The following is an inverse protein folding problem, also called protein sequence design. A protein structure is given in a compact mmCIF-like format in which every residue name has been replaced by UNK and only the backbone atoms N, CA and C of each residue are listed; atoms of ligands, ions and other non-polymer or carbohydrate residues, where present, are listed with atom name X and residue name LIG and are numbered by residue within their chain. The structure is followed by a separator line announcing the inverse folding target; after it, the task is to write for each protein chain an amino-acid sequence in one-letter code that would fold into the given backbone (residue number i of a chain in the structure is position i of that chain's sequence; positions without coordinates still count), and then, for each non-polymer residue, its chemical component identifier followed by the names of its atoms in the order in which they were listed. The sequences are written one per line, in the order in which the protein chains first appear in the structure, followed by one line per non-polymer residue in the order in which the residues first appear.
data_IF_725351519722
#
_entry.id   IF_725351519722
#
_cell.length_a   1.000
_cell.length_b   1.000
_cell.length_c   1.000
_cell.angle_alpha   90.00
_cell.angle_beta   90.00
_cell.angle_gamma   90.00
#
_symmetry.space_group_name_H-M   'P 1'
#
loop_
_entity.id
_entity.type
_entity.pdbx_description
1 polymer ?
#
# COMPACT_ATOMS: atom_id res chain seq x y z
N UNK A 1 24.31 -3.90 -22.20
CA UNK A 1 23.42 -2.29 -22.01
C UNK A 1 22.34 -3.13 -21.25
N UNK A 2 22.21 -2.55 -19.98
CA UNK A 2 20.99 -2.83 -19.74
C UNK A 2 20.30 -1.27 -20.29
N UNK A 3 19.16 -1.21 -20.33
CA UNK A 3 18.45 -0.12 -20.72
C UNK A 3 17.69 0.20 -19.74
N UNK A 4 18.25 0.93 -18.75
CA UNK A 4 17.86 1.99 -17.48
C UNK A 4 16.40 2.58 -17.70
N UNK A 5 15.38 2.15 -17.86
CA UNK A 5 14.35 2.83 -18.22
C UNK A 5 14.23 3.74 -17.07
N UNK A 6 14.47 5.15 -17.32
CA UNK A 6 13.79 6.06 -16.07
C UNK A 6 12.46 6.21 -16.40
N UNK A 7 11.56 5.80 -15.64
CA UNK A 7 10.63 5.97 -15.73
C UNK A 7 10.16 7.31 -14.58
N UNK A 8 9.61 8.34 -14.92
CA UNK A 8 9.50 9.52 -14.21
C UNK A 8 8.43 9.05 -13.45
N UNK A 9 8.31 9.64 -11.76
CA UNK A 9 7.52 8.88 -10.96
C UNK A 9 6.04 9.91 -11.30
N UNK A 10 5.09 9.32 -11.49
CA UNK A 10 3.75 10.62 -12.13
C UNK A 10 3.14 11.17 -10.51
N UNK A 11 3.07 12.20 -10.81
CA UNK A 11 1.90 13.30 -9.65
C UNK A 11 0.41 12.64 -9.59
N UNK A 12 0.51 11.47 -9.05
CA UNK A 12 -0.72 11.17 -8.35
C UNK A 12 -1.52 12.06 -7.85
N UNK A 13 -2.31 12.90 -7.68
CA UNK A 13 -3.14 13.74 -6.82
C UNK A 13 -4.58 12.71 -6.65
N UNK A 14 -5.33 12.88 -5.62
CA UNK A 14 -6.49 12.47 -5.17
C UNK A 14 -7.33 13.64 -6.13
N UNK A 15 -8.25 13.04 -6.36
CA UNK A 15 -9.73 13.48 -7.44
C UNK A 15 -11.26 12.88 -6.78
N UNK A 16 -11.58 13.63 -6.64
CA UNK A 16 -13.52 12.99 -6.52
C UNK A 16 -13.52 11.71 -6.61
N UNK A 17 -13.83 10.44 -6.05
CA UNK A 17 -14.31 9.57 -6.93
C UNK A 17 -15.44 9.88 -8.06
N UNK A 18 -16.69 10.38 -7.59
CA UNK A 18 -17.86 10.80 -8.69
C UNK A 18 -17.13 11.31 -10.05
N UNK A 19 -15.80 12.15 -10.17
CA UNK A 19 -15.01 12.71 -10.80
C UNK A 19 -14.10 11.86 -11.83
N UNK A 20 -13.88 10.82 -10.82
CA UNK A 20 -12.68 9.59 -11.57
C UNK A 20 -13.31 8.52 -12.99
N UNK A 21 -12.55 9.13 -14.01
CA UNK A 21 -13.34 8.61 -15.33
C UNK A 21 -13.34 7.24 -15.41
N UNK A 22 -12.34 6.88 -15.04
CA UNK A 22 -12.01 4.98 -15.90
C UNK A 22 -13.09 4.27 -15.24
N UNK A 23 -13.96 3.27 -16.10
CA UNK A 23 -14.80 2.14 -15.48
C UNK A 23 -14.52 1.23 -14.61
N UNK A 24 -12.97 1.39 -14.35
CA UNK A 24 -12.40 0.10 -12.97
C UNK A 24 -11.54 1.29 -11.94
N UNK A 25 -11.14 -0.08 -10.82
CA UNK A 25 -10.21 0.75 -10.44
C UNK A 25 -9.00 -0.72 -9.96
N UNK A 26 -7.68 0.14 -10.41
CA UNK A 26 -6.55 -0.48 -10.20
C UNK A 26 -5.94 -1.29 -9.04
N UNK A 27 -5.09 -2.34 -9.10
CA UNK A 27 -4.64 -2.52 -8.02
C UNK A 27 -3.69 -1.22 -7.73
N UNK A 28 -3.73 -1.38 -6.17
CA UNK A 28 -2.95 0.11 -5.37
C UNK A 28 -3.68 1.00 -5.45
N UNK A 29 -4.59 1.26 -6.18
CA UNK A 29 -5.73 2.78 -5.73
C UNK A 29 -6.39 2.86 -4.30
N UNK A 30 -6.01 4.07 -4.01
CA UNK A 30 -6.02 4.69 -2.89
C UNK A 30 -7.65 5.16 -2.81
N UNK A 31 -8.36 5.35 -1.79
CA UNK A 31 -9.50 5.39 -1.19
C UNK A 31 -9.01 6.37 0.06
N UNK A 32 -9.48 7.63 -0.23
CA UNK A 32 -9.68 8.73 1.23
C UNK A 32 -11.11 8.93 1.42
N UNK A 33 -11.01 8.93 2.97
CA UNK A 33 -12.86 8.83 3.38
C UNK A 33 -12.44 10.09 4.21
N UNK A 34 -12.58 11.60 4.51
CA UNK A 34 -13.03 12.00 4.68
C UNK A 34 -14.24 12.41 6.51
N UNK A 35 -13.54 11.98 8.11
CA UNK A 35 -14.58 11.85 8.89
C UNK A 35 -15.11 12.66 9.68
N UNK A 36 -15.50 14.09 8.61
CA UNK A 36 -15.79 15.17 9.01
C UNK A 36 -16.44 15.45 10.41
N UNK A 37 -16.73 14.53 10.48
CA UNK A 37 -18.67 14.85 12.13
C UNK A 37 -17.67 13.79 13.13
N UNK A 38 -16.74 13.04 12.90
CA UNK A 38 -15.82 12.38 14.45
C UNK A 38 -14.91 13.14 15.16
N UNK A 39 -14.11 13.80 14.25
CA UNK A 39 -13.04 14.48 14.85
C UNK A 39 -12.03 13.30 14.31
N UNK A 40 -11.92 12.24 13.93
CA UNK A 40 -11.13 11.66 13.62
C UNK A 40 -10.09 11.87 12.50
N UNK A 41 -8.87 11.53 12.08
CA UNK A 41 -8.39 11.75 11.03
C UNK A 41 -8.92 10.95 9.21
N UNK A 42 -8.86 11.49 8.55
CA UNK A 42 -9.19 10.72 7.38
C UNK A 42 -8.56 9.27 7.39
N UNK A 43 -9.33 8.56 6.92
CA UNK A 43 -8.68 7.26 6.56
C UNK A 43 -8.69 6.75 5.41
N UNK A 44 -7.56 6.28 4.62
CA UNK A 44 -7.14 5.55 3.78
C UNK A 44 -7.23 3.86 3.58
N UNK A 45 -7.85 3.45 2.24
CA UNK A 45 -8.19 2.16 2.13
C UNK A 45 -7.34 2.01 0.65
N UNK A 46 -6.60 1.03 0.39
CA UNK A 46 -5.88 0.85 -0.95
C UNK A 46 -6.31 -0.97 -0.93
N UNK A 47 -6.24 -1.12 -2.49
CA UNK A 47 -6.50 -1.94 -3.46
C UNK A 47 -5.93 -3.05 -3.09
N UNK A 48 -5.62 -4.14 -2.38
CA UNK A 48 -4.57 -5.47 -2.69
C UNK A 48 -5.14 -5.92 -3.78
N UNK A 49 -4.04 -6.79 -4.10
CA UNK A 49 -3.74 -7.77 -5.28
C UNK A 49 -2.99 -9.42 -4.63
N UNK A 50 -3.48 -9.86 -4.54
CA UNK A 50 -2.51 -11.54 -3.82
C UNK A 50 -2.29 -12.27 -5.49
N UNK A 51 -1.06 -12.07 -5.54
CA UNK A 51 -0.09 -12.86 -6.80
C UNK A 51 -0.15 -14.18 -6.75
N UNK A 52 -0.27 -14.58 -5.00
CA UNK A 52 0.34 -16.19 -5.09
C UNK A 52 -0.36 -17.63 -5.73
N UNK A 53 -1.34 -17.42 -6.35
CA UNK A 53 -1.57 -18.46 -7.27
C UNK A 53 -3.03 -18.79 -7.20
N UNK A 54 -3.51 -18.16 -6.08
CA UNK A 54 -4.92 -18.23 -5.23
C UNK A 54 -5.43 -16.98 -5.93
N UNK A 55 -6.53 -16.74 -7.12
CA UNK A 55 -6.81 -15.72 -7.81
C UNK A 55 -7.97 -15.11 -7.33
N UNK A 56 -8.32 -15.38 -5.81
CA UNK A 56 -9.29 -15.05 -4.99
C UNK A 56 -9.38 -13.69 -4.18
N UNK A 57 -8.07 -13.60 -3.51
CA UNK A 57 -7.58 -12.24 -2.86
C UNK A 57 -7.71 -10.64 -2.89
N UNK A 58 -8.62 -10.36 -4.00
CA UNK A 58 -8.81 -9.18 -4.32
C UNK A 58 -9.53 -8.03 -2.89
N UNK A 59 -8.94 -7.50 -2.56
CA UNK A 59 -9.42 -6.64 -0.61
C UNK A 59 -8.73 -5.35 -0.58
N UNK A 60 -9.31 -4.61 0.38
CA UNK A 60 -9.03 -3.37 1.32
C UNK A 60 -8.29 -3.39 2.04
N UNK A 61 -6.99 -2.85 1.84
CA UNK A 61 -6.14 -2.86 3.47
C UNK A 61 -6.27 -1.84 3.94
N UNK A 62 -6.17 -1.29 5.36
CA UNK A 62 -6.79 -0.31 5.80
C UNK A 62 -5.16 0.78 5.50
N UNK A 63 -4.61 1.90 5.05
CA UNK A 63 -3.23 2.48 4.63
C UNK A 63 -2.86 3.36 5.98
N UNK A 64 -4.08 3.85 6.33
CA UNK A 64 -3.91 4.98 7.77
C UNK A 64 -4.73 5.04 9.21
N UNK A 65 -3.88 5.40 10.13
CA UNK A 65 -4.88 5.25 11.50
C UNK A 65 -4.67 4.07 12.19
N UNK A 66 -5.34 3.76 13.52
CA UNK A 66 -5.13 2.77 14.24
C UNK A 66 -4.99 1.20 13.62
N UNK A 67 -5.59 1.13 12.72
CA UNK A 67 -6.32 -0.40 12.48
C UNK A 67 -5.38 -0.49 10.74
N UNK A 68 -4.16 1.07 10.57
CA UNK A 68 -3.46 0.36 9.34
C UNK A 68 -2.57 -1.16 9.31
N UNK A 69 -2.72 -1.55 8.37
CA UNK A 69 -2.03 -2.84 8.40
C UNK A 69 -3.10 -4.22 8.03
N UNK A 70 -3.98 -3.40 8.65
CA UNK A 70 -5.64 -5.02 8.83
C UNK A 70 -6.19 -4.95 7.18
N UNK A 71 -6.52 -6.07 6.95
CA UNK A 71 -7.61 -6.20 5.35
C UNK A 71 -8.99 -5.92 6.08
N UNK A 72 -9.30 -4.85 5.44
CA UNK A 72 -10.65 -4.32 5.73
C UNK A 72 -11.58 -5.51 5.20
N UNK A 73 -11.94 -5.85 4.22
CA UNK A 73 -12.32 -6.92 3.47
C UNK A 73 -12.04 -7.35 2.40
N UNK A 74 -12.56 -8.64 2.01
CA UNK A 74 -12.10 -9.86 1.18
C UNK A 74 -13.37 -8.83 -0.03
N UNK A 75 -13.20 -8.73 -0.73
CA UNK A 75 -14.28 -8.78 -2.23
C UNK A 75 -14.37 -9.78 -2.90
N UNK A 76 -15.93 -9.56 -3.43
CA UNK A 76 -16.40 -10.75 -3.45
C UNK A 76 -15.81 -11.44 -5.48
N UNK A 77 -15.89 -12.30 -6.48
CA UNK A 77 -15.48 -11.97 -7.60
C UNK A 77 -15.92 -11.48 -8.47
N UNK A 78 -17.72 -11.33 -8.36
CA UNK A 78 -18.56 -10.64 -8.58
C UNK A 78 -18.17 -8.90 -8.57
N UNK A 79 -17.14 -8.52 -8.04
CA UNK A 79 -16.63 -7.18 -7.90
C UNK A 79 -15.93 -6.83 -9.23
N UNK A 80 -15.26 -7.83 -9.92
CA UNK A 80 -14.26 -7.64 -10.86
C UNK A 80 -15.16 -7.00 -12.05
N UNK A 81 -14.22 -6.38 -13.23
CA UNK A 81 -14.81 -5.95 -14.16
C UNK A 81 -14.23 -7.05 -15.26
N UNK A 82 -15.35 -7.11 -16.06
CA UNK A 82 -15.02 -8.30 -17.03
C UNK A 82 -14.18 -8.29 -17.74
N UNK A 83 -13.44 -9.77 -17.56
CA UNK A 83 -12.30 -9.42 -18.92
C UNK A 83 -11.01 -8.95 -18.13
N UNK A 84 -11.15 -8.70 -16.96
CA UNK A 84 -10.17 -7.49 -15.95
C UNK A 84 -9.49 -8.42 -14.82
N UNK A 85 -8.56 -7.74 -14.18
CA UNK A 85 -8.49 -8.03 -12.35
C UNK A 85 -7.97 -7.06 -11.83
N UNK A 86 -9.54 -5.91 -12.52
CA UNK A 86 -9.71 -4.89 -11.44
C UNK A 86 -11.01 -5.09 -10.99
N UNK A 87 -11.64 -3.50 -9.82
CA UNK A 87 -12.67 -3.49 -9.24
C UNK A 87 -13.26 -3.05 -10.73
N UNK A 88 -14.73 -3.16 -10.65
CA UNK A 88 -15.69 -2.67 -11.58
C UNK A 88 -16.33 -1.58 -10.87
N UNK A 89 -15.95 0.15 -11.40
CA UNK A 89 -16.69 1.18 -10.68
C UNK A 89 -18.34 0.87 -10.09
N UNK A 90 -18.55 0.77 -10.69
CA UNK A 90 -20.01 0.47 -10.84
C UNK A 90 -20.75 0.05 -9.54
N UNK A 91 -20.00 -2.07 -9.81
CA UNK A 91 -20.57 -2.11 -8.50
C UNK A 91 -19.69 -1.90 -6.99
N UNK A 92 -18.49 -1.29 -7.27
CA UNK A 92 -17.81 -0.66 -5.99
C UNK A 92 -18.85 0.61 -5.17
N UNK A 93 -19.15 0.92 -6.28
CA UNK A 93 -20.24 2.49 -6.01
C UNK A 93 -21.88 1.81 -5.11
N UNK A 94 -22.10 1.16 -5.83
CA UNK A 94 -23.14 0.29 -5.77
C UNK A 94 -23.56 -0.05 -3.96
N UNK A 95 -22.50 -1.27 -3.70
CA UNK A 95 -21.94 -1.38 -2.75
C UNK A 95 -21.18 -1.29 -1.89
N UNK A 96 -20.86 0.06 -2.06
CA UNK A 96 -20.04 0.66 -0.77
C UNK A 96 -20.31 0.50 0.31
N UNK A 97 -21.48 1.11 1.44
CA UNK A 97 -21.65 0.98 2.14
C UNK A 97 -21.84 -0.61 3.33
N UNK A 98 -21.52 -1.71 1.79
CA UNK A 98 -21.38 -3.27 3.00
C UNK A 98 -19.87 -3.63 2.68
N UNK A 99 -19.29 -2.52 1.47
CA UNK A 99 -17.93 -3.60 1.95
C UNK A 99 -16.91 -2.41 2.43
N UNK A 100 -16.65 -1.57 2.38
CA UNK A 100 -16.06 -0.15 2.73
C UNK A 100 -16.58 0.38 4.21
N UNK A 101 -17.31 1.33 4.00
CA UNK A 101 -17.99 1.80 5.24
C UNK A 101 -19.02 2.24 4.86
N UNK A 102 -20.25 3.05 5.91
CA UNK A 102 -21.00 3.96 6.12
C UNK A 102 -20.83 5.16 5.48
N UNK A 103 -20.49 5.73 4.65
CA UNK A 103 -20.23 7.40 4.37
C UNK A 103 -20.77 7.15 3.07
N UNK A 104 -20.93 8.54 2.97
CA UNK A 104 -21.37 9.65 1.11
C UNK A 104 -20.16 9.07 0.35
N UNK A 105 -20.43 8.18 -0.67
CA UNK A 105 -19.33 8.52 -1.68
C UNK A 105 -19.33 9.59 -2.47
N UNK A 106 -19.88 10.31 -2.28
CA UNK A 106 -19.57 11.56 -3.26
C UNK A 106 -18.41 13.09 -2.67
N UNK A 107 -17.98 12.41 -1.18
CA UNK A 107 -16.81 12.69 -0.60
C UNK A 107 -15.46 12.02 -0.46
N UNK A 108 -15.94 11.06 -0.70
CA UNK A 108 -14.25 9.78 -1.46
C UNK A 108 -13.55 10.22 -2.29
N UNK A 109 -12.21 10.39 -1.87
CA UNK A 109 -11.28 10.86 -2.61
C UNK A 109 -10.82 9.53 -3.13
N UNK A 110 -10.39 9.42 -4.42
CA UNK A 110 -9.51 8.50 -5.25
C UNK A 110 -8.27 9.06 -5.64
N UNK A 111 -7.36 8.11 -5.24
CA UNK A 111 -5.75 8.49 -6.30
C UNK A 111 -5.28 7.15 -6.98
N UNK A 112 -5.60 7.14 -8.00
CA UNK A 112 -4.41 5.97 -8.80
C UNK A 112 -2.99 5.71 -9.19
N UNK A 113 -2.24 5.02 -8.57
CA UNK A 113 -0.96 5.03 -9.22
C UNK A 113 -0.50 4.84 -10.61
N UNK A 114 -1.55 3.76 -10.79
CA UNK A 114 -1.53 3.09 -12.50
C UNK A 114 -2.47 4.11 -13.28
N UNK A 115 -2.03 4.65 -13.83
CA UNK A 115 -2.43 5.62 -15.01
C UNK A 115 -2.13 4.87 -16.18
N UNK A 116 -2.63 4.19 -16.71
CA UNK A 116 -2.75 3.28 -18.02
C UNK A 116 -2.55 4.54 -19.28
N UNK A 117 -2.88 5.67 -19.04
CA UNK A 117 -2.80 6.65 -20.45
C UNK A 117 -1.50 6.90 -20.48
N UNK A 118 -0.41 6.62 -19.56
CA UNK A 118 1.15 7.65 -19.56
C UNK A 118 1.82 6.26 -20.74
N UNK A 119 1.17 5.08 -20.41
CA UNK A 119 1.89 4.28 -21.54
C UNK A 119 1.65 4.33 -22.57
N UNK A 120 1.00 5.27 -22.62
CA UNK A 120 0.83 5.92 -24.54
C UNK A 120 0.88 6.94 -24.95
N UNK A 121 0.99 7.89 -23.93
CA UNK A 121 1.14 9.47 -24.35
C UNK A 121 2.56 9.90 -24.37
N UNK A 122 2.94 10.41 -25.12
CA UNK A 122 4.64 11.06 -25.21
C UNK A 122 4.82 12.34 -24.34
N UNK A 123 3.93 12.94 -24.08
CA UNK A 123 3.59 14.27 -24.35
C UNK A 123 3.31 14.71 -23.39
N UNK A 124 3.61 14.20 -21.90
CA UNK A 124 3.12 15.01 -20.78
C UNK A 124 4.29 15.44 -20.00
N UNK A 125 4.34 16.43 -19.83
CA UNK A 125 6.02 17.25 -18.95
C UNK A 125 6.13 16.65 -17.62
N UNK A 126 6.85 15.33 -17.08
CA UNK A 126 7.44 14.91 -15.89
C UNK A 126 7.89 15.60 -15.25
N UNK A 127 7.14 15.92 -14.24
CA UNK A 127 7.98 16.38 -12.71
C UNK A 127 8.12 15.20 -11.93
N UNK A 128 9.68 15.34 -11.43
CA UNK A 128 10.50 14.43 -10.56
C UNK A 128 9.27 14.77 -9.36
N UNK A 129 8.87 13.03 -8.69
CA UNK A 129 8.31 13.04 -7.43
C UNK A 129 9.65 13.27 -6.76
N UNK A 130 10.31 14.23 -5.99
CA UNK A 130 10.78 14.66 -4.78
C UNK A 130 9.74 13.90 -3.84
N UNK A 131 10.15 12.80 -2.67
CA UNK A 131 8.91 12.73 -1.67
C UNK A 131 9.40 14.30 -1.02
N UNK A 132 8.20 14.54 -0.52
CA UNK A 132 8.23 16.33 -0.59
C UNK A 132 8.93 16.26 1.24
N UNK A 133 9.97 17.12 1.69
CA UNK A 133 11.00 16.75 2.53
C UNK A 133 10.61 16.99 4.20
N UNK A 134 9.09 17.59 3.82
CA UNK A 134 7.57 17.76 4.80
C UNK A 134 7.20 16.55 5.10
N UNK A 135 7.28 15.45 4.23
CA UNK A 135 6.53 14.67 4.67
C UNK A 135 7.17 13.65 5.61
N UNK A 136 8.54 13.99 6.03
CA UNK A 136 8.96 12.87 6.54
C UNK A 136 9.50 13.35 8.28
N UNK A 137 8.45 14.06 9.15
CA UNK A 137 8.25 14.07 10.42
C UNK A 137 8.20 12.56 11.35
N UNK A 138 7.90 12.15 10.96
CA UNK A 138 8.13 10.28 11.41
C UNK A 138 8.95 9.36 11.12
N UNK A 139 9.11 9.53 10.00
CA UNK A 139 10.44 8.54 9.54
C UNK A 139 11.14 8.41 10.48
N UNK A 140 12.21 7.83 11.08
CA UNK A 140 13.31 7.07 11.57
C UNK A 140 14.56 6.10 10.83
N UNK A 141 15.18 6.11 10.83
CA UNK A 141 16.14 4.99 10.23
C UNK A 141 15.85 3.81 11.33
N UNK A 142 15.36 2.48 10.73
CA UNK A 142 15.21 1.19 11.06
C UNK A 142 16.13 1.05 12.46
N UNK A 143 17.52 1.43 12.45
CA UNK A 143 18.34 0.78 13.65
C UNK A 143 18.34 1.47 14.09
N UNK A 144 17.94 3.19 14.35
CA UNK A 144 17.74 3.86 15.34
C UNK A 144 16.10 3.93 16.01
N UNK A 145 15.84 3.02 15.97
CA UNK A 145 14.02 2.66 16.22
C UNK A 145 14.05 1.64 17.36
N UNK A 146 13.36 2.42 18.86
CA UNK A 146 13.85 2.23 19.93
C UNK A 146 13.27 0.80 20.59
N UNK A 147 12.07 0.75 20.18
CA UNK A 147 11.39 -0.82 20.28
C UNK A 147 12.21 -1.88 19.55
N UNK A 148 11.93 -3.10 20.43
CA UNK A 148 12.71 -4.08 19.81
C UNK A 148 11.32 -5.07 19.09
N UNK A 149 9.97 -4.44 18.84
CA UNK A 149 8.98 -4.88 17.90
C UNK A 149 8.22 -3.86 17.02
N UNK A 150 7.76 -4.74 15.68
CA UNK A 150 7.65 -4.06 14.71
C UNK A 150 5.82 -4.15 14.91
N UNK A 151 4.70 -2.79 14.82
CA UNK A 151 3.36 -2.85 14.86
C UNK A 151 3.16 -3.05 13.21
N UNK A 152 1.77 -3.40 13.01
CA UNK A 152 1.39 -3.78 12.07
C UNK A 152 0.44 -2.43 11.61
N UNK A 153 0.88 -1.69 10.48
CA UNK A 153 0.27 -0.39 9.80
C UNK A 153 1.74 0.07 9.99
N UNK A 154 3.28 -0.43 10.28
CA UNK A 154 4.45 -0.15 10.39
C UNK A 154 4.41 -0.26 8.78
N UNK A 155 5.39 1.44 8.71
CA UNK A 155 5.90 1.40 6.96
C UNK A 155 7.00 1.57 7.11
N UNK A 156 8.18 0.54 6.09
CA UNK A 156 9.76 0.51 6.15
C UNK A 156 9.23 1.87 4.47
N UNK A 157 10.03 2.96 4.78
CA UNK A 157 10.84 3.63 3.62
C UNK A 157 12.29 3.50 3.20
N UNK A 158 12.05 3.26 1.87
CA UNK A 158 13.82 2.71 1.41
C UNK A 158 14.22 3.29 -0.06
N UNK A 159 15.27 3.56 -0.55
CA UNK A 159 15.89 3.65 -1.79
C UNK A 159 15.60 2.26 -2.49
N UNK A 160 15.01 2.59 -3.92
CA UNK A 160 14.49 1.35 -4.47
C UNK A 160 15.28 1.04 -5.86
N UNK A 161 15.51 0.46 -7.00
CA UNK A 161 15.48 -0.04 -8.02
C UNK A 161 14.02 -0.53 -8.96
N UNK A 162 14.60 -0.53 -10.41
CA UNK A 162 13.62 -1.10 -10.95
C UNK A 162 13.10 -2.26 -10.51
N UNK A 163 11.72 -2.67 -10.50
CA UNK A 163 10.79 -2.11 -10.99
C UNK A 163 9.87 -0.68 -10.06
N UNK A 164 10.28 -0.86 -8.94
CA UNK A 164 10.14 0.35 -8.25
C UNK A 164 10.35 1.42 -8.87
N UNK A 165 10.06 2.71 -8.21
CA UNK A 165 10.85 4.44 -8.08
C UNK A 165 11.58 3.99 -7.15
N UNK A 166 12.18 5.24 -7.47
CA UNK A 166 13.87 5.55 -6.74
C UNK A 166 13.13 5.79 -5.23
N UNK A 167 11.68 5.25 -4.44
CA UNK A 167 11.74 5.06 -3.05
C UNK A 167 10.51 4.26 -3.15
N UNK A 168 10.55 3.62 -2.36
CA UNK A 168 9.00 2.90 -2.07
C UNK A 168 8.98 2.45 -0.59
N UNK A 169 7.63 2.33 -0.59
CA UNK A 169 6.95 2.21 1.25
C UNK A 169 6.50 0.74 0.94
N UNK A 170 6.82 -0.05 2.50
CA UNK A 170 6.50 -1.46 2.18
C UNK A 170 5.35 -1.34 3.96
N UNK A 171 4.56 -1.45 3.63
CA UNK A 171 3.73 -1.45 5.22
C UNK A 171 3.58 -3.35 5.27
N UNK A 172 3.49 -2.96 6.70
CA UNK A 172 3.62 -4.77 7.64
C UNK A 172 2.04 -4.86 7.07
N UNK A 173 1.63 -6.11 6.96
CA UNK A 173 0.13 -6.34 7.25
C UNK A 173 -0.40 -6.87 8.08
N UNK A 174 -1.40 -7.44 9.00
CA UNK A 174 -1.35 -8.50 9.45
C UNK A 174 -2.44 -9.33 8.54
N UNK A 175 -1.94 -11.13 8.34
CA UNK A 175 -2.91 -11.26 7.53
C UNK A 175 -3.93 -12.27 7.78
N UNK A 176 -5.13 -12.43 7.84
CA UNK A 176 -5.99 -12.91 8.78
C UNK A 176 -5.76 -14.82 8.41
N UNK A 177 -6.08 -15.59 10.25
CA UNK A 177 -5.34 -16.91 10.39
C UNK A 177 -5.87 -17.82 9.47
N UNK A 178 -6.76 -17.34 8.19
CA UNK A 178 -7.15 -18.74 7.34
C UNK A 178 -5.84 -19.55 6.79
N UNK A 179 -4.54 -18.17 6.51
CA UNK A 179 -3.50 -18.50 5.83
C UNK A 179 -2.82 -19.49 7.00
N UNK A 180 -2.66 -20.70 7.08
CA UNK A 180 -1.93 -21.42 7.90
C UNK A 180 -0.42 -21.22 7.83
N UNK A 181 -0.18 -20.92 9.30
CA UNK A 181 1.45 -20.66 9.34
C UNK A 181 2.31 -18.90 8.91
N UNK A 182 1.24 -17.97 8.61
CA UNK A 182 2.35 -16.75 8.57
C UNK A 182 1.08 -15.67 9.05
N UNK A 183 1.38 -15.16 10.09
CA UNK A 183 0.88 -13.59 10.94
C UNK A 183 0.99 -12.27 9.87
N UNK A 184 2.52 -12.37 9.08
CA UNK A 184 2.17 -10.99 8.76
C UNK A 184 3.31 -11.40 7.46
N UNK A 185 2.66 -10.03 6.38
CA UNK A 185 3.22 -9.57 5.50
C UNK A 185 3.30 -8.24 5.22
N UNK A 186 4.46 -8.11 4.27
CA UNK A 186 4.87 -7.01 3.65
C UNK A 186 4.48 -6.54 2.49
N UNK A 187 3.40 -5.51 2.17
CA UNK A 187 2.82 -5.29 1.26
C UNK A 187 3.45 -3.82 0.52
N UNK A 188 3.39 -3.57 -0.89
CA UNK A 188 3.89 -2.61 -1.21
C UNK A 188 2.62 -1.84 -1.05
N UNK A 189 3.57 -0.51 -0.53
CA UNK A 189 1.90 0.38 -0.32
C UNK A 189 1.97 2.08 -0.76
N UNK A 190 3.38 2.14 -1.53
CA UNK A 190 3.48 3.11 -2.78
C UNK A 190 3.71 2.72 -4.39
N UNK A 191 3.71 3.57 -5.33
CA UNK A 191 4.38 4.01 -6.41
C UNK A 191 3.22 2.64 -7.38
N UNK A 192 4.04 2.49 -8.34
CA UNK A 192 3.01 1.51 -9.61
C UNK A 192 3.01 0.12 -9.19
N UNK A 193 3.92 -0.40 -8.19
CA UNK A 193 3.72 -1.45 -7.45
C UNK A 193 2.83 -1.75 -6.26
N UNK A 194 2.22 -0.52 -5.90
CA UNK A 194 1.51 -0.66 -4.59
C UNK A 194 0.30 -1.68 -4.92
N UNK A 195 0.03 -1.88 -3.87
CA UNK A 195 -1.17 -3.30 -3.60
C UNK A 195 -0.32 -4.69 -3.88
N UNK A 196 0.33 -4.61 -4.10
CA UNK A 196 1.23 -6.30 -4.25
C UNK A 196 1.53 -6.93 -2.93
N UNK A 197 1.53 -7.62 -2.51
CA UNK A 197 2.19 -8.66 -1.48
C UNK A 197 3.52 -9.07 -1.98
N UNK A 198 4.81 -8.03 -1.17
CA UNK A 198 5.64 -8.41 -1.44
C UNK A 198 6.46 -9.45 -0.79
N UNK A 199 6.38 -9.66 0.49
CA UNK A 199 6.21 -11.23 1.16
C UNK A 199 5.61 -11.77 1.91
N UNK A 200 5.26 -12.51 2.61
CA UNK A 200 4.42 -13.20 3.81
C UNK A 200 5.42 -13.50 4.30
N UNK A 201 5.92 -12.88 6.11
CA UNK A 201 7.01 -13.13 6.80
C UNK A 201 6.78 -14.37 6.97
N UNK A 202 7.79 -15.22 7.46
CA UNK A 202 8.16 -16.53 8.37
C UNK A 202 7.50 -16.47 9.82
N UNK A 203 7.10 -17.59 10.51
CA UNK A 203 6.96 -16.99 11.88
C UNK A 203 7.80 -17.23 12.43
N UNK A 204 9.18 -17.42 12.22
CA UNK A 204 10.71 -17.40 13.12
C UNK A 204 10.83 -15.58 13.43
N UNK A 205 10.44 -14.70 12.45
CA UNK A 205 10.23 -13.19 12.47
C UNK A 205 9.61 -12.60 13.79
N UNK A 206 8.53 -13.76 14.09
CA UNK A 206 7.97 -12.94 16.00
C UNK A 206 8.86 -13.69 17.17
N UNK A 207 8.44 -12.24 18.12
CA UNK A 207 9.24 -12.53 19.52
C UNK A 207 8.24 -13.54 20.16
N UNK A 208 8.15 -13.99 21.33
CA UNK A 208 7.56 -14.71 22.33
C UNK A 208 6.28 -13.96 22.81
N UNK A 209 6.17 -12.88 22.46
CA UNK A 209 4.41 -11.91 22.08
C UNK A 209 3.55 -12.06 21.11
N UNK A 210 4.23 -12.37 19.81
CA UNK A 210 4.03 -13.20 18.60
C UNK A 210 3.75 -11.59 17.58
N UNK A 211 4.62 -10.82 18.02
CA UNK A 211 4.79 -9.57 17.43
C UNK A 211 6.33 -9.56 16.57
N UNK A 212 6.36 -8.88 15.12
CA UNK A 212 7.45 -8.82 14.57
C UNK A 212 8.44 -7.78 15.05
N UNK A 213 9.40 -9.07 15.08
CA UNK A 213 11.22 -8.72 15.93
C UNK A 213 11.77 -8.15 15.02
N UNK A 214 12.04 -6.49 15.54
CA UNK A 214 12.90 -5.17 14.43
C UNK A 214 14.66 -6.28 14.54
N UNK A 215 14.99 -7.11 14.86
CA UNK A 215 16.58 -7.72 15.22
C UNK A 215 16.40 -8.56 13.90
N UNK A 216 15.12 -9.38 14.42
CA UNK A 216 14.68 -10.50 12.86
C UNK A 216 15.11 -9.41 11.80
N UNK A 217 13.95 -8.77 11.55
CA UNK A 217 14.15 -7.73 10.64
C UNK A 217 15.66 -7.42 10.25
N UNK A 218 16.47 -6.41 10.96
CA UNK A 218 17.41 -6.16 10.86
C UNK A 218 18.34 -7.32 10.28
N UNK A 219 18.40 -8.40 10.68
CA UNK A 219 19.22 -9.60 10.22
C UNK A 219 18.97 -10.29 9.16
N UNK A 220 17.16 -10.25 8.38
CA UNK A 220 16.97 -10.98 7.84
C UNK A 220 16.62 -10.47 6.60
N UNK A 221 16.86 -8.80 6.11
CA UNK A 221 16.40 -7.74 5.51
C UNK A 221 16.65 -8.65 3.96
N UNK A 222 18.32 -8.37 3.87
CA UNK A 222 18.71 -9.13 2.46
C UNK A 222 18.22 -10.52 1.73
N UNK A 223 17.82 -11.75 2.90
CA UNK A 223 17.32 -12.62 2.30
C UNK A 223 15.77 -12.72 2.35
N UNK A 224 14.68 -11.77 2.92
CA UNK A 224 13.65 -11.68 2.82
C UNK A 224 12.63 -10.72 2.03
N UNK A 225 13.41 -9.30 2.54
CA UNK A 225 12.21 -8.57 1.89
C UNK A 225 13.07 -8.15 0.64
N UNK A 226 14.26 -7.28 0.47
CA UNK A 226 14.74 -7.03 -0.73
C UNK A 226 16.17 -6.10 -0.03
N UNK A 227 17.02 -7.33 -1.26
CA UNK A 227 18.83 -7.35 -0.77
C UNK A 227 19.01 -6.46 -1.99
N UNK A 228 18.62 -5.50 -2.22
CA UNK A 228 19.00 -4.03 -3.26
C UNK A 228 18.94 -2.93 -2.00
N UNK A 229 18.44 -2.86 -0.85
CA UNK A 229 18.60 -1.49 -0.06
C UNK A 229 19.38 -2.47 1.19
N UNK A 230 19.97 -0.93 1.28
CA UNK A 230 20.82 -1.69 2.46
C UNK A 230 20.02 -1.12 4.01
N UNK A 231 19.60 -1.75 4.81
CA UNK A 231 19.24 -1.95 5.41
C UNK A 231 19.48 -0.71 6.43
N UNK A 232 20.58 -0.30 6.79
CA UNK A 232 21.07 0.72 7.43
C UNK A 232 20.81 2.19 6.99
N UNK A 233 19.95 2.11 5.72
CA UNK A 233 19.32 3.23 5.17
C UNK A 233 17.81 3.38 4.95
N UNK A 234 17.53 1.67 5.55
CA UNK A 234 15.52 1.44 5.73
C UNK A 234 15.08 2.79 7.08
N UNK A 235 14.62 3.53 6.93
CA UNK A 235 13.32 4.06 7.55
C UNK A 235 12.42 3.59 8.04
N UNK A 236 11.98 3.14 8.84
CA UNK A 236 10.66 3.50 9.27
C UNK A 236 9.41 4.47 9.89
N UNK A 237 8.46 3.95 10.44
CA UNK A 237 7.52 4.69 10.95
C UNK A 237 6.28 3.80 11.38
N UNK A 238 6.07 4.23 12.37
CA UNK A 238 4.62 3.25 13.18
C UNK A 238 3.41 3.24 12.23
N UNK A 239 3.06 4.51 11.48
CA UNK A 239 1.74 4.78 10.25
C UNK A 239 2.14 5.77 9.62
N UNK A 240 1.62 5.56 8.79
CA UNK A 240 1.33 6.99 7.63
C UNK A 240 0.83 8.20 8.62
N UNK A 241 1.16 9.76 8.91
CA UNK A 241 0.10 10.64 9.21
C UNK A 241 -0.17 11.04 7.93
N UNK A 242 -1.36 11.33 7.52
CA UNK A 242 -2.38 12.16 6.74
C UNK A 242 -1.47 13.86 7.06
N UNK A 243 -0.88 14.47 6.14
CA UNK A 243 -0.70 15.68 6.01
C UNK A 243 -1.70 16.35 5.55
#
# INVERSE_FOLDING_TARGET
MAFIAHYPTMKSKFVKLKDFKQPYFSRGGVFQINRKETQEEPVEFMILFNGTGDPTYMGLLIRTGPEAGRILVNLPNECLDEGTRMINKQWLLKNWEKYVCDCDVKDVLYKDYYQIENYIRSDIEFESYHINPEDNNNFIKLADYEEDFLDFGGVFRLDAEWPYEEKVDFIISEIPSSSKDRKYALVVSSGVKSGHILVFLPNECLDENEKLSKNWMLENWEKWVYPEADIQNVYYTKRYNLS
#
